data_IF_299364877391
#
_entry.id   IF_299364877391
#
_cell.length_a   1.000
_cell.length_b   1.000
_cell.length_c   1.000
_cell.angle_alpha   90.00
_cell.angle_beta   90.00
_cell.angle_gamma   90.00
#
_symmetry.space_group_name_H-M   'P 1'
#
loop_
_entity.id
_entity.type
_entity.pdbx_description
1 polymer ?
#
# COMPACT_ATOMS: atom_id res chain seq x y z
N UNK A 1 -11.17 -11.58 -7.84
CA UNK A 1 -9.97 -11.55 -8.71
C UNK A 1 -8.78 -12.52 -7.32
N UNK A 2 -7.86 -13.18 -8.10
CA UNK A 2 -7.08 -13.97 -7.76
C UNK A 2 -5.64 -13.06 -7.32
N UNK A 3 -5.25 -13.69 -6.44
CA UNK A 3 -3.47 -12.97 -5.54
C UNK A 3 -2.70 -12.65 -6.45
N UNK A 4 -2.56 -13.82 -8.08
CA UNK A 4 -1.89 -13.89 -9.18
C UNK A 4 -2.30 -12.75 -9.84
N UNK A 5 -3.11 -12.22 -9.93
CA UNK A 5 -3.97 -11.10 -11.29
C UNK A 5 -3.64 -10.24 -10.71
N UNK A 6 -3.34 -9.83 -9.04
CA UNK A 6 -3.58 -8.35 -8.41
C UNK A 6 -2.22 -7.84 -8.43
N UNK A 7 -1.04 -9.03 -8.51
CA UNK A 7 0.53 -9.25 -8.48
C UNK A 7 0.73 -8.80 -9.96
N UNK A 8 0.41 -9.59 -11.20
CA UNK A 8 0.56 -8.92 -12.12
C UNK A 8 0.03 -7.75 -12.76
N UNK A 9 -1.24 -7.37 -12.03
CA UNK A 9 -1.28 -6.07 -12.12
C UNK A 9 -0.58 -4.52 -11.80
N UNK A 10 -0.19 -4.53 -10.58
CA UNK A 10 0.93 -4.26 -10.08
C UNK A 10 2.21 -4.41 -10.55
N UNK A 11 2.57 -5.40 -11.33
CA UNK A 11 3.51 -5.04 -12.48
C UNK A 11 3.26 -4.27 -13.52
N UNK A 12 2.01 -4.57 -13.95
CA UNK A 12 1.60 -3.93 -15.66
C UNK A 12 0.96 -1.98 -15.15
N UNK A 13 0.81 -2.03 -13.87
CA UNK A 13 1.09 -0.73 -13.18
C UNK A 13 2.13 0.20 -13.03
N UNK A 14 3.65 -0.13 -13.46
CA UNK A 14 4.64 -0.20 -13.15
C UNK A 14 4.99 0.12 -14.80
N UNK A 15 4.82 -0.72 -15.56
CA UNK A 15 5.01 -0.42 -17.16
C UNK A 15 4.12 1.36 -17.57
N UNK A 16 3.06 1.47 -17.18
CA UNK A 16 1.94 2.42 -17.46
C UNK A 16 3.07 3.66 -17.13
N UNK A 17 3.84 3.65 -15.53
CA UNK A 17 4.22 4.80 -14.72
C UNK A 17 5.52 5.09 -15.52
N UNK A 18 6.63 4.22 -16.01
CA UNK A 18 7.84 4.39 -16.20
C UNK A 18 7.29 5.12 -17.54
N UNK A 19 6.52 4.83 -18.39
CA UNK A 19 5.86 5.28 -19.98
C UNK A 19 5.76 6.61 -19.57
N UNK A 20 5.15 7.05 -18.73
CA UNK A 20 4.52 8.31 -18.19
C UNK A 20 5.77 9.05 -17.85
N UNK A 21 7.12 8.95 -17.61
CA UNK A 21 8.02 9.54 -17.13
C UNK A 21 9.26 9.85 -17.70
N UNK A 22 8.87 9.17 -19.14
CA UNK A 22 10.06 8.45 -19.89
C UNK A 22 10.25 9.06 -21.40
N UNK A 23 9.24 10.58 -21.41
CA UNK A 23 9.64 11.52 -22.25
C UNK A 23 10.45 12.93 -21.87
N UNK A 24 11.90 12.81 -21.95
CA UNK A 24 13.08 13.24 -22.27
C UNK A 24 14.15 13.44 -22.15
N UNK A 25 15.06 13.54 -23.11
CA UNK A 25 16.61 13.18 -22.87
C UNK A 25 17.37 11.53 -23.31
N UNK A 26 17.30 11.78 -24.75
CA UNK A 26 17.87 10.59 -25.38
C UNK A 26 18.51 11.55 -26.48
N UNK A 27 19.41 12.39 -25.97
CA UNK A 27 20.64 12.97 -26.69
C UNK A 27 21.63 13.38 -25.66
N UNK A 28 22.60 13.16 -26.19
CA UNK A 28 24.34 13.72 -26.49
C UNK A 28 24.86 13.49 -24.56
N UNK A 29 25.96 12.11 -25.52
CA UNK A 29 27.25 12.02 -25.35
C UNK A 29 27.97 11.16 -26.06
N UNK A 30 28.65 11.57 -26.84
CA UNK A 30 29.47 10.83 -27.63
C UNK A 30 31.06 10.79 -27.06
N UNK A 31 32.13 9.84 -27.38
CA UNK A 31 33.45 10.03 -27.44
C UNK A 31 34.47 10.42 -26.30
N UNK A 32 35.15 9.87 -25.32
CA UNK A 32 36.65 10.06 -25.65
C UNK A 32 37.15 8.73 -24.89
N UNK A 33 38.15 7.75 -25.12
CA UNK A 33 38.66 7.01 -24.81
C UNK A 33 39.26 7.39 -23.60
N UNK A 34 39.87 6.37 -22.76
CA UNK A 34 41.29 6.24 -22.20
C UNK A 34 41.56 4.92 -21.44
N UNK A 35 42.75 4.52 -21.60
CA UNK A 35 43.22 3.09 -20.83
C UNK A 35 43.18 2.62 -19.38
N UNK A 36 43.41 1.58 -19.09
CA UNK A 36 43.55 1.39 -17.74
C UNK A 36 42.85 1.20 -16.49
N UNK A 37 41.90 -0.03 -16.81
CA UNK A 37 40.92 -0.37 -15.31
C UNK A 37 41.88 -1.15 -14.93
N UNK A 38 42.07 -0.96 -13.35
CA UNK A 38 42.30 -2.05 -12.53
C UNK A 38 41.43 -3.36 -12.17
N UNK A 39 41.88 -4.60 -11.59
CA UNK A 39 41.30 -5.29 -11.79
C UNK A 39 39.72 -5.48 -10.54
N UNK A 40 38.69 -4.94 -11.44
CA UNK A 40 37.14 -5.04 -10.09
C UNK A 40 37.38 -6.54 -9.64
N UNK A 41 37.16 -6.73 -8.08
CA UNK A 41 36.93 -7.52 -7.60
C UNK A 41 35.42 -7.89 -7.22
N UNK A 42 35.22 -9.47 -7.38
CA UNK A 42 34.26 -9.62 -7.79
C UNK A 42 32.58 -8.47 -7.15
N UNK A 43 32.08 -8.52 -7.85
CA UNK A 43 30.57 -7.22 -6.97
C UNK A 43 29.98 -8.09 -5.86
N UNK A 44 30.54 -7.72 -4.80
CA UNK A 44 29.51 -8.11 -3.74
C UNK A 44 28.01 -7.38 -4.05
N UNK A 45 26.65 -7.96 -4.44
CA UNK A 45 25.80 -7.61 -4.69
C UNK A 45 25.58 -6.76 -3.16
N UNK A 46 24.71 -5.58 -3.77
CA UNK A 46 24.84 -4.43 -2.36
C UNK A 46 23.80 -4.81 -1.53
N UNK A 47 24.34 -5.30 -0.14
CA UNK A 47 23.40 -5.74 0.96
C UNK A 47 22.60 -4.73 1.42
N UNK A 48 21.75 -5.20 1.52
CA UNK A 48 20.23 -4.52 2.26
C UNK A 48 20.78 -3.95 4.14
N UNK A 49 21.11 -3.47 4.39
CA UNK A 49 21.75 -3.08 6.04
C UNK A 49 20.65 -2.88 6.78
N UNK A 50 20.54 -3.97 7.51
CA UNK A 50 19.17 -4.40 8.67
C UNK A 50 19.90 -4.37 10.19
N UNK A 51 19.31 -3.31 10.80
CA UNK A 51 19.28 -3.17 12.52
C UNK A 51 19.38 -4.78 13.17
N UNK A 52 20.22 -5.39 13.45
CA UNK A 52 20.13 -6.28 14.43
C UNK A 52 19.11 -6.63 15.54
N UNK A 53 18.81 -5.10 16.02
CA UNK A 53 18.13 -5.39 17.39
C UNK A 53 16.90 -5.80 16.74
N UNK A 54 16.00 -4.34 15.81
CA UNK A 54 14.76 -4.52 15.39
C UNK A 54 14.27 -4.53 14.35
N UNK A 55 15.25 -4.71 13.20
CA UNK A 55 14.64 -5.65 11.90
C UNK A 55 14.25 -4.41 11.37
N UNK A 56 15.03 -3.00 11.45
CA UNK A 56 14.62 -2.24 11.02
C UNK A 56 16.17 -1.84 9.50
N UNK A 57 15.51 -1.91 8.26
CA UNK A 57 16.01 -1.88 6.91
C UNK A 57 15.79 -0.04 6.66
N UNK A 58 17.41 -0.10 6.09
CA UNK A 58 17.93 1.13 5.56
C UNK A 58 16.78 1.33 4.21
N UNK A 59 16.57 2.30 3.97
CA UNK A 59 15.79 2.54 2.41
C UNK A 59 16.52 3.02 1.11
N UNK A 60 18.21 3.60 1.74
CA UNK A 60 19.16 4.14 0.69
C UNK A 60 19.68 2.85 -0.32
N UNK A 61 19.57 1.68 0.39
CA UNK A 61 20.25 0.38 0.25
C UNK A 61 19.17 -0.35 -0.34
N UNK A 62 17.78 -0.50 -0.45
CA UNK A 62 17.01 -0.83 -0.94
C UNK A 62 16.73 -0.08 -2.56
N UNK A 63 16.56 0.99 -2.49
CA UNK A 63 16.76 1.77 -3.88
C UNK A 63 18.38 1.70 -4.39
N UNK A 64 19.31 1.53 -3.74
CA UNK A 64 20.27 1.38 -4.23
C UNK A 64 20.30 -0.19 -5.63
N UNK A 65 19.81 -1.02 -4.48
CA UNK A 65 19.90 -2.51 -4.70
C UNK A 65 18.48 -2.43 -5.95
N UNK A 66 17.33 -1.61 -6.15
CA UNK A 66 16.65 -1.89 -7.54
C UNK A 66 17.37 -0.90 -8.29
N UNK A 67 18.07 -0.29 -8.30
CA UNK A 67 18.38 0.96 -9.15
C UNK A 67 18.21 1.87 -9.39
N UNK A 68 16.88 2.42 -8.14
CA UNK A 68 16.12 3.69 -8.58
C UNK A 68 16.69 4.77 -8.97
N UNK A 69 16.11 5.54 -9.77
CA UNK A 69 16.25 7.03 -10.18
C UNK A 69 16.29 7.78 -8.91
N UNK A 70 16.82 9.14 -9.05
CA UNK A 70 17.01 9.92 -7.97
C UNK A 70 14.90 10.66 -7.48
N UNK A 71 13.80 10.83 -9.05
CA UNK A 71 12.46 10.88 -8.78
C UNK A 71 11.68 10.04 -8.17
N UNK A 72 12.26 8.62 -8.73
CA UNK A 72 11.57 7.71 -7.49
C UNK A 72 12.20 7.01 -6.34
N UNK A 73 13.43 7.64 -6.20
CA UNK A 73 13.45 7.08 -4.48
C UNK A 73 13.12 8.90 -3.75
N UNK A 74 13.02 9.72 -4.51
CA UNK A 74 12.51 10.90 -3.63
C UNK A 74 10.93 10.72 -3.30
N UNK A 75 9.97 10.29 -4.26
CA UNK A 75 8.73 9.85 -4.39
C UNK A 75 8.37 8.39 -2.86
N UNK A 76 9.46 8.00 -3.16
CA UNK A 76 9.35 6.79 -2.26
C UNK A 76 9.77 7.52 -0.84
N UNK A 77 10.43 7.66 -0.19
CA UNK A 77 10.92 8.40 0.66
C UNK A 77 9.98 9.55 1.23
N UNK A 78 9.22 10.48 0.46
CA UNK A 78 7.89 11.61 0.53
C UNK A 78 6.59 9.97 1.17
N UNK A 79 6.34 9.04 0.65
CA UNK A 79 4.87 8.25 0.80
C UNK A 79 5.64 7.62 2.02
N UNK A 80 6.51 6.82 2.24
CA UNK A 80 7.18 6.75 3.62
C UNK A 80 7.10 7.67 4.70
N UNK A 81 7.68 8.54 4.40
CA UNK A 81 7.61 9.77 5.81
C UNK A 81 6.48 10.56 5.83
N UNK A 82 5.41 10.59 4.96
CA UNK A 82 3.98 11.45 4.80
C UNK A 82 3.19 9.94 5.51
N UNK A 83 3.25 8.89 5.43
CA UNK A 83 2.87 7.65 6.11
C UNK A 83 3.68 7.25 7.66
N UNK A 84 4.25 8.41 8.27
CA UNK A 84 4.89 8.38 9.27
C UNK A 84 6.04 7.03 10.06
N UNK A 85 6.23 6.34 9.26
CA UNK A 85 7.14 5.11 9.38
C UNK A 85 9.02 5.48 9.18
N UNK A 86 8.73 6.44 8.61
CA UNK A 86 10.37 6.62 8.52
C UNK A 86 11.31 7.13 10.02
N UNK A 87 11.85 6.44 10.21
CA UNK A 87 13.39 6.83 11.29
C UNK A 87 14.51 7.43 10.98
N UNK A 88 14.91 8.36 11.11
CA UNK A 88 16.34 8.76 10.86
C UNK A 88 17.63 8.47 11.84
N UNK A 89 18.44 7.35 11.60
CA UNK A 89 18.98 7.01 12.48
C UNK A 89 20.79 6.98 11.55
N UNK A 90 21.91 7.64 12.34
CA UNK A 90 23.09 7.79 11.35
C UNK A 90 23.28 8.74 10.45
N UNK A 91 21.71 9.63 10.26
CA UNK A 91 21.56 11.01 9.14
C UNK A 91 21.46 10.02 7.77
N UNK A 92 20.88 8.77 8.45
CA UNK A 92 20.06 7.90 6.67
C UNK A 92 18.79 7.89 7.80
N UNK A 93 18.00 7.25 6.35
CA UNK A 93 16.21 6.40 6.68
C UNK A 93 16.25 5.42 7.28
N UNK A 94 15.57 5.01 7.61
CA UNK A 94 15.00 3.66 8.18
C UNK A 94 13.86 3.44 8.12
N UNK A 95 13.41 1.89 7.92
CA UNK A 95 12.26 1.67 8.08
C UNK A 95 11.54 0.71 8.47
N UNK A 96 10.46 0.09 9.64
CA UNK A 96 10.29 -1.27 9.65
C UNK A 96 10.14 -2.30 8.32
N UNK A 97 10.30 -3.85 8.70
CA UNK A 97 10.62 -4.74 8.05
C UNK A 97 9.35 -4.85 6.95
N UNK A 98 7.96 -4.22 7.75
CA UNK A 98 6.96 -4.06 6.24
C UNK A 98 7.11 -3.37 5.55
N UNK A 99 7.25 -2.09 6.06
CA UNK A 99 7.58 -1.26 5.07
C UNK A 99 9.09 -1.46 4.27
N UNK A 100 9.81 -2.13 4.32
CA UNK A 100 11.03 -2.39 3.16
C UNK A 100 10.12 -3.73 2.56
N UNK A 101 9.88 -5.07 2.84
CA UNK A 101 8.92 -5.77 1.89
C UNK A 101 8.38 -4.36 1.07
N UNK A 102 7.19 -3.77 1.48
CA UNK A 102 6.71 -2.79 0.38
C UNK A 102 7.39 -2.00 -0.34
N UNK A 103 8.16 -1.30 0.03
CA UNK A 103 9.29 -0.84 -1.19
C UNK A 103 9.98 -1.95 -2.07
N UNK A 104 10.27 -3.26 -1.65
CA UNK A 104 10.60 -4.02 -2.27
C UNK A 104 9.66 -4.16 -3.55
N UNK A 105 8.46 -4.05 -2.93
CA UNK A 105 7.05 -4.51 -4.04
C UNK A 105 7.04 -3.61 -5.15
N UNK A 106 6.95 -2.61 -4.28
CA UNK A 106 7.21 -1.36 -5.05
C UNK A 106 8.04 -1.25 -6.31
N UNK A 107 9.56 -1.07 -5.78
CA UNK A 107 10.55 -0.78 -6.62
C UNK A 107 10.46 -2.12 -7.73
N UNK A 108 10.02 -3.13 -7.79
CA UNK A 108 10.06 -4.43 -8.12
C UNK A 108 11.29 -5.46 -8.03
N UNK A 109 11.62 -5.66 -6.62
CA UNK A 109 12.72 -6.06 -5.97
C UNK A 109 11.63 -7.91 -5.55
N UNK A 110 12.58 -9.29 -5.65
CA UNK A 110 12.03 -10.00 -4.86
C UNK A 110 12.25 -9.60 -3.17
N UNK A 111 11.20 -9.74 -1.99
CA UNK A 111 11.45 -9.20 -1.11
C UNK A 111 11.77 -10.50 -0.46
N UNK A 112 11.92 -11.80 -1.18
CA UNK A 112 12.25 -12.83 -0.33
C UNK A 112 13.66 -13.13 0.17
N UNK A 113 14.90 -12.80 -0.09
CA UNK A 113 16.13 -12.18 0.34
C UNK A 113 16.29 -11.27 1.63
N UNK A 114 15.27 -10.45 2.06
CA UNK A 114 15.04 -10.02 3.02
C UNK A 114 14.57 -10.44 4.59
N UNK A 115 14.12 -11.54 4.27
CA UNK A 115 14.38 -13.30 4.82
C UNK A 115 15.40 -13.51 5.38
N UNK A 116 16.53 -13.29 5.92
CA UNK A 116 17.35 -14.00 6.20
C UNK A 116 17.68 -14.70 7.45
N UNK A 117 18.84 -15.51 7.75
CA UNK A 117 18.60 -16.11 8.79
C UNK A 117 19.55 -15.11 9.59
N UNK A 118 18.51 -14.90 11.13
CA UNK A 118 19.19 -14.14 11.95
C UNK A 118 18.19 -13.01 12.04
N UNK A 119 17.24 -12.50 11.39
CA UNK A 119 16.24 -11.19 11.42
C UNK A 119 15.14 -11.52 12.09
N UNK A 120 14.50 -10.87 12.91
CA UNK A 120 12.87 -11.52 13.13
C UNK A 120 12.61 -10.98 11.97
N UNK A 121 11.96 -12.21 11.07
CA UNK A 121 11.27 -12.14 9.93
C UNK A 121 9.46 -12.66 10.54
N UNK A 122 8.89 -12.45 10.06
CA UNK A 122 7.73 -11.91 10.50
C UNK A 122 7.40 -14.10 9.50
N UNK A 123 6.28 -14.66 10.25
CA UNK A 123 5.89 -16.00 10.06
C UNK A 123 5.18 -15.86 8.63
N UNK A 124 4.65 -15.19 8.23
CA UNK A 124 4.23 -14.77 6.83
C UNK A 124 4.30 -13.65 6.23
N UNK A 125 4.26 -13.84 5.03
CA UNK A 125 4.83 -12.23 4.30
C UNK A 125 3.79 -11.57 4.69
N UNK A 126 3.99 -10.22 4.57
CA UNK A 126 3.38 -8.70 4.67
C UNK A 126 2.46 -9.22 3.68
N UNK A 127 1.31 -8.48 3.76
CA UNK A 127 -0.47 -8.47 2.76
C UNK A 127 0.42 -7.65 1.81
N UNK A 128 0.56 -7.96 0.66
CA UNK A 128 0.52 -7.13 -0.96
C UNK A 128 -0.45 -6.43 -0.49
N UNK A 129 -1.84 -6.64 -0.40
CA UNK A 129 -2.60 -6.19 -0.53
C UNK A 129 -3.09 -4.25 0.08
N UNK A 130 -2.04 -4.42 1.11
CA UNK A 130 -2.13 -3.32 1.95
C UNK A 130 -0.68 -2.71 1.82
N UNK A 131 -0.52 -2.53 0.34
CA UNK A 131 0.75 -1.78 0.03
C UNK A 131 0.35 -0.39 -0.29
N UNK A 132 0.77 0.58 0.68
CA UNK A 132 0.50 1.83 0.04
C UNK A 132 1.29 3.07 -0.90
N UNK A 133 2.36 2.17 -0.61
CA UNK A 133 3.60 3.07 -1.79
C UNK A 133 2.87 2.96 -2.82
N UNK A 134 2.01 2.34 -3.40
CA UNK A 134 1.03 2.28 -5.01
C UNK A 134 0.17 3.55 -5.23
N UNK A 135 -0.15 4.14 -3.72
CA UNK A 135 -0.88 5.69 -3.74
C UNK A 135 0.27 6.72 -4.39
N UNK A 136 -0.62 7.24 -5.05
CA UNK A 136 -0.30 8.64 -5.51
C UNK A 136 0.49 9.43 -4.77
N UNK A 137 0.03 9.70 -3.45
CA UNK A 137 0.46 10.48 -2.63
C UNK A 137 0.37 10.03 -1.27
N UNK A 138 1.07 10.35 -0.51
CA UNK A 138 0.76 9.90 0.86
C UNK A 138 -0.47 9.42 1.91
N UNK A 139 -0.23 8.58 2.62
CA UNK A 139 -1.51 7.62 3.39
C UNK A 139 -1.12 8.34 4.66
N UNK A 140 -2.02 9.29 5.54
CA UNK A 140 -1.92 9.85 6.78
C UNK A 140 -1.24 8.42 7.73
N UNK A 141 -0.99 8.38 9.08
CA UNK A 141 -0.88 7.58 10.06
C UNK A 141 -1.76 7.21 10.31
N UNK A 142 -2.85 7.49 10.51
CA UNK A 142 -3.85 7.22 11.17
C UNK A 142 -5.25 6.06 10.48
N UNK A 143 -4.27 5.94 9.05
CA UNK A 143 -5.11 5.15 8.10
C UNK A 143 -4.51 3.83 7.58
N UNK A 144 -4.96 2.77 6.94
CA UNK A 144 -4.36 2.05 6.47
C UNK A 144 -5.25 2.04 5.07
N UNK A 145 -4.60 0.74 4.14
CA UNK A 145 -5.27 0.60 2.68
C UNK A 145 -5.59 -0.63 2.09
N UNK A 146 -7.00 -1.15 2.04
CA UNK A 146 -7.05 -2.40 1.07
C UNK A 146 -7.51 -2.16 -0.40
N UNK A 147 -5.75 -2.76 -1.38
CA UNK A 147 -6.66 -2.90 -2.38
C UNK A 147 -7.51 -3.72 -2.77
N UNK A 148 -8.83 -3.48 -4.16
CA UNK A 148 -9.20 -4.55 -4.21
C UNK A 148 -10.23 -4.11 -5.32
N UNK A 149 -10.29 -5.38 -6.25
CA UNK A 149 -10.41 -4.70 -7.73
C UNK A 149 -9.86 -3.32 -8.78
N UNK A 150 -8.34 -3.53 -8.08
CA UNK A 150 -7.71 -2.55 -8.61
C UNK A 150 -7.85 -0.64 -7.99
N UNK A 151 -8.98 -0.88 -7.14
CA UNK A 151 -8.82 0.24 -6.29
C UNK A 151 -8.42 0.15 -5.20
N UNK A 152 -7.94 1.15 -4.37
CA UNK A 152 -8.04 1.21 -2.97
C UNK A 152 -8.95 1.81 -2.26
N UNK A 153 -9.08 1.17 -0.85
CA UNK A 153 -10.01 1.16 0.21
C UNK A 153 -9.45 2.09 1.15
N UNK A 154 -9.35 3.34 1.60
CA UNK A 154 -8.81 3.81 2.60
C UNK A 154 -9.48 2.92 3.79
N UNK A 155 -8.91 2.79 5.05
CA UNK A 155 -9.53 2.67 6.54
C UNK A 155 -9.11 3.09 7.34
N UNK A 156 -9.74 3.18 8.71
CA UNK A 156 -8.61 3.54 10.03
C UNK A 156 -9.16 2.38 11.00
N UNK A 157 -7.82 1.50 11.03
CA UNK A 157 -7.85 0.85 12.14
C UNK A 157 -8.64 0.68 13.45
N UNK A 158 -8.05 1.72 14.36
CA UNK A 158 -8.22 1.99 15.34
C UNK A 158 -9.51 2.87 15.49
N UNK A 159 -10.17 3.72 14.64
CA UNK A 159 -11.78 3.70 14.80
C UNK A 159 -12.43 2.33 14.64
N UNK A 160 -12.53 1.58 13.17
CA UNK A 160 -12.92 0.56 13.28
C UNK A 160 -14.01 1.12 11.75
N UNK A 161 -13.53 2.11 11.05
CA UNK A 161 -13.98 2.95 10.35
C UNK A 161 -13.44 2.56 8.83
N UNK A 162 -14.25 2.61 7.78
CA UNK A 162 -14.13 2.04 6.41
C UNK A 162 -14.57 3.58 5.38
N UNK A 163 -13.69 3.97 4.34
CA UNK A 163 -14.09 4.37 3.37
C UNK A 163 -14.75 3.82 2.50
N UNK A 164 -16.52 4.08 2.90
CA UNK A 164 -17.59 3.20 2.01
C UNK A 164 -17.78 4.01 0.84
N UNK A 165 -17.25 5.05 0.43
CA UNK A 165 -17.78 5.81 -0.89
C UNK A 165 -15.89 4.87 -1.69
N UNK A 166 -15.34 4.86 -1.32
CA UNK A 166 -13.99 4.04 -2.20
C UNK A 166 -14.32 2.46 -2.17
N UNK A 167 -14.85 2.26 -0.67
CA UNK A 167 -15.54 0.68 -1.32
C UNK A 167 -16.75 0.24 -2.06
N UNK A 168 -17.86 1.27 -2.19
CA UNK A 168 -18.65 1.08 -3.28
C UNK A 168 -18.01 1.17 -5.06
N UNK A 169 -17.05 2.49 -4.99
CA UNK A 169 -16.21 2.13 -6.39
C UNK A 169 -15.34 1.55 -6.72
N UNK A 170 -14.95 0.38 -5.51
CA UNK A 170 -14.36 -0.54 -5.47
C UNK A 170 -14.93 -1.73 -6.48
N UNK A 171 -16.46 -1.79 -5.94
CA UNK A 171 -17.26 -2.87 -6.12
C UNK A 171 -17.92 -2.08 -7.84
N UNK A 172 -17.19 -1.09 -8.38
CA UNK A 172 -18.00 -1.06 -9.52
C UNK A 172 -19.25 0.06 -9.43
N UNK A 173 -19.52 0.09 -8.49
CA UNK A 173 -21.35 1.31 -8.28
C UNK A 173 -20.59 2.75 -7.88
N UNK A 174 -21.36 3.63 -8.36
CA UNK A 174 -21.78 5.11 -7.73
C UNK A 174 -20.98 5.58 -6.39
N UNK A 175 -20.62 6.93 -6.53
CA UNK A 175 -20.54 7.25 -5.10
C UNK A 175 -22.13 7.85 -4.42
N UNK A 176 -22.93 8.32 -5.11
CA UNK A 176 -24.05 8.45 -4.83
C UNK A 176 -24.94 6.97 -4.10
N UNK A 177 -24.39 6.01 -4.12
CA UNK A 177 -25.12 4.70 -3.90
C UNK A 177 -25.04 5.04 -1.97
N UNK A 178 -24.05 5.19 -1.59
CA UNK A 178 -24.04 5.37 -0.54
C UNK A 178 -24.49 6.53 0.12
N UNK A 179 -25.25 7.80 -0.50
CA UNK A 179 -25.79 8.56 0.41
C UNK A 179 -27.22 8.25 0.25
N UNK A 180 -27.70 7.81 -0.69
CA UNK A 180 -29.20 7.03 -1.14
C UNK A 180 -29.17 6.04 -0.35
N UNK A 181 -28.23 5.25 0.24
CA UNK A 181 -28.10 4.05 1.36
C UNK A 181 -28.43 4.84 2.81
N UNK A 182 -27.71 5.78 2.96
CA UNK A 182 -27.73 6.49 4.26
C UNK A 182 -29.18 7.77 4.45
N UNK A 183 -29.47 8.17 3.91
CA UNK A 183 -31.04 8.53 3.25
C UNK A 183 -31.70 7.90 4.38
N UNK A 184 -31.92 6.45 4.70
CA UNK A 184 -32.89 5.35 4.44
C UNK A 184 -32.64 4.76 6.10
N UNK A 185 -31.38 5.19 6.66
CA UNK A 185 -30.85 4.73 7.52
C UNK A 185 -29.83 5.51 8.76
N UNK A 186 -30.05 5.64 9.73
CA UNK A 186 -29.35 5.84 10.91
C UNK A 186 -28.17 4.87 11.08
N UNK A 187 -27.19 5.57 10.17
CA UNK A 187 -25.92 4.72 10.78
C UNK A 187 -24.83 6.07 11.11
N UNK A 188 -23.86 5.81 11.80
CA UNK A 188 -22.56 6.59 12.50
C UNK A 188 -21.85 6.90 11.02
N UNK A 189 -21.57 8.18 10.66
CA UNK A 189 -20.76 8.29 9.96
C UNK A 189 -19.62 9.60 10.01
N UNK A 190 -18.41 9.26 9.50
CA UNK A 190 -17.39 10.69 9.49
C UNK A 190 -17.30 10.95 7.80
N UNK A 191 -17.08 12.75 7.64
CA UNK A 191 -17.03 12.93 6.35
C UNK A 191 -15.67 13.55 6.46
N UNK A 192 -14.97 13.23 5.81
CA UNK A 192 -13.39 13.83 5.55
C UNK A 192 -13.10 14.19 3.72
N UNK A 193 -12.48 15.36 4.19
CA UNK A 193 -12.49 16.27 2.74
C UNK A 193 -10.98 16.59 2.97
N UNK A 194 -10.37 17.27 1.40
CA UNK A 194 -9.83 18.07 1.40
C UNK A 194 -8.33 17.25 0.62
N UNK A 195 -8.28 16.05 1.52
CA UNK A 195 -7.08 14.56 1.03
C UNK A 195 -7.81 13.86 -0.37
N UNK A 196 -7.46 14.08 -1.20
CA UNK A 196 -7.86 13.02 -2.29
C UNK A 196 -7.51 11.66 -2.32
N UNK A 197 -6.58 10.84 -1.33
CA UNK A 197 -6.02 9.98 -1.06
C UNK A 197 -7.33 9.09 0.03
N UNK A 198 -7.99 9.73 0.76
CA UNK A 198 -8.84 9.03 2.06
C UNK A 198 -9.98 10.41 2.25
N UNK A 199 -10.31 10.88 1.48
CA UNK A 199 -11.31 11.30 1.10
C UNK A 199 -12.65 10.79 0.57
N UNK A 200 -14.17 11.42 1.54
CA UNK A 200 -15.07 10.36 1.27
C UNK A 200 -15.73 10.10 3.13
N UNK A 201 -16.82 9.13 2.73
CA UNK A 201 -17.72 8.85 3.76
C UNK A 201 -17.26 7.70 4.45
N UNK A 202 -17.06 7.86 5.62
CA UNK A 202 -16.64 7.01 6.45
C UNK A 202 -17.63 6.12 7.20
N UNK A 203 -18.02 4.88 7.35
CA UNK A 203 -18.79 4.19 8.09
C UNK A 203 -17.94 3.00 9.27
N UNK A 204 -18.56 2.76 10.34
CA UNK A 204 -18.42 1.59 10.96
C UNK A 204 -18.51 0.55 10.37
N UNK A 205 -17.25 -0.72 10.44
CA UNK A 205 -17.03 -2.19 10.03
C UNK A 205 -18.86 -2.62 9.32
N UNK A 206 -19.63 -2.91 10.79
CA UNK A 206 -20.76 -3.17 11.08
C UNK A 206 -21.78 -2.60 9.60
N UNK A 207 -21.93 -1.46 10.10
CA UNK A 207 -22.45 -0.44 8.80
C UNK A 207 -22.15 -0.44 7.58
N UNK A 208 -20.91 -1.13 7.45
CA UNK A 208 -20.44 -0.97 6.15
C UNK A 208 -20.61 -2.65 5.35
N UNK A 209 -20.29 -3.75 6.22
CA UNK A 209 -20.91 -4.88 6.06
C UNK A 209 -22.49 -5.28 5.50
N UNK A 210 -23.35 -3.95 6.66
CA UNK A 210 -24.67 -3.89 6.14
C UNK A 210 -25.02 -3.36 4.80
N UNK A 211 -24.26 -2.49 4.61
CA UNK A 211 -24.23 -1.44 3.20
C UNK A 211 -24.08 -2.63 1.82
N UNK A 212 -22.68 -3.29 1.74
CA UNK A 212 -22.70 -4.66 1.35
C UNK A 212 -24.02 -6.02 0.80
N UNK A 213 -24.46 -6.04 2.05
CA UNK A 213 -25.52 -6.78 2.14
C UNK A 213 -26.36 -6.48 1.32
N UNK A 214 -26.95 -5.23 1.68
CA UNK A 214 -28.06 -4.70 1.21
C UNK A 214 -27.79 -4.09 -0.28
N UNK A 215 -26.62 -3.74 -1.06
CA UNK A 215 -26.40 -3.43 -1.95
C UNK A 215 -26.38 -4.82 -2.91
N UNK A 216 -26.19 -6.16 -2.37
CA UNK A 216 -25.26 -7.08 -3.13
C UNK A 216 -24.01 -7.16 -3.61
N UNK A 217 -23.28 -6.45 -2.69
CA UNK A 217 -21.87 -6.66 -3.19
C UNK A 217 -20.97 -7.74 -2.50
N UNK A 218 -19.88 -7.84 -2.59
CA UNK A 218 -18.83 -8.68 -2.06
C UNK A 218 -18.47 -8.03 -0.76
N UNK A 219 -18.61 -9.16 0.58
CA UNK A 219 -18.60 -8.52 1.47
C UNK A 219 -17.12 -8.93 2.15
N UNK A 220 -16.52 -9.49 1.46
CA UNK A 220 -15.47 -10.19 1.77
C UNK A 220 -14.12 -8.99 2.08
N UNK A 221 -13.97 -7.68 1.20
CA UNK A 221 -13.43 -6.53 1.70
C UNK A 221 -13.44 -6.19 3.40
N UNK A 222 -14.27 -5.82 3.59
CA UNK A 222 -14.88 -5.68 5.10
C UNK A 222 -14.58 -6.67 5.83
N UNK A 223 -14.37 -8.04 5.65
CA UNK A 223 -14.68 -9.02 6.65
C UNK A 223 -12.85 -9.16 6.90
N UNK A 224 -11.69 -9.08 5.56
CA UNK A 224 -10.08 -8.59 5.72
C UNK A 224 -10.22 -7.59 6.80
N UNK A 225 -10.62 -6.30 5.86
CA UNK A 225 -10.76 -5.12 7.22
C UNK A 225 -10.85 -5.40 9.11
N UNK A 226 -11.90 -6.36 8.79
CA UNK A 226 -12.39 -6.27 9.96
C UNK A 226 -11.28 -7.12 11.25
N UNK A 227 -11.14 -8.36 10.44
CA UNK A 227 -9.88 -9.31 10.42
C UNK A 227 -9.04 -8.35 11.55
N UNK A 228 -8.55 -7.94 10.42
CA UNK A 228 -7.33 -6.61 10.76
C UNK A 228 -7.48 -5.87 12.04
N UNK A 229 -8.67 -5.46 12.44
CA UNK A 229 -9.24 -4.58 13.68
C UNK A 229 -9.02 -5.49 14.59
N UNK A 230 -9.25 -6.36 14.44
CA UNK A 230 -9.62 -7.61 15.67
C UNK A 230 -11.15 -7.43 15.94
N UNK A 231 -12.04 -7.36 14.72
CA UNK A 231 -13.22 -7.25 15.26
C UNK A 231 -14.26 -8.27 14.76
N UNK A 232 -15.28 -9.10 15.53
CA UNK A 232 -16.29 -10.02 14.75
C UNK A 232 -17.52 -9.25 14.87
N UNK A 233 -17.68 -9.65 12.80
CA UNK A 233 -18.73 -8.83 12.23
C UNK A 233 -19.80 -9.50 12.87
N UNK A 234 -21.55 -8.59 13.13
CA UNK A 234 -22.30 -9.13 13.44
C UNK A 234 -23.42 -9.36 12.02
N UNK A 235 -23.07 -10.59 11.82
CA UNK A 235 -24.34 -11.37 9.99
C UNK A 235 -25.54 -10.89 10.69
N UNK A 236 -26.22 -10.53 11.64
CA UNK A 236 -27.55 -10.31 12.34
C UNK A 236 -28.64 -9.44 11.53
N UNK A 237 -28.78 -9.50 10.05
CA UNK A 237 -29.66 -9.07 9.75
C UNK A 237 -30.65 -9.72 8.29
N UNK A 238 -30.74 -11.17 9.04
CA UNK A 238 -32.07 -11.60 8.40
C UNK A 238 -32.48 -12.50 9.34
N UNK A 239 -32.65 -11.83 10.23
CA UNK A 239 -33.75 -11.94 11.41
C UNK A 239 -34.76 -12.07 12.15
N UNK A 240 -35.45 -10.05 11.41
CA UNK A 240 -36.34 -9.57 11.65
C UNK A 240 -37.31 -9.37 10.33
N UNK A 241 -38.16 -10.10 9.74
CA UNK A 241 -39.24 -10.20 8.84
C UNK A 241 -40.04 -11.40 8.71
N UNK A 242 -40.47 -11.36 10.03
CA UNK A 242 -41.95 -12.41 10.19
C UNK A 242 -42.50 -11.26 10.92
N UNK A 243 -43.57 -10.61 10.89
CA UNK A 243 -44.94 -11.10 10.38
C UNK A 243 -45.99 -10.26 9.39
#
# INVERSE_FOLDING_TARGET
>A
MDKKQLQVWFQNRRQRDRRATGTMDAAVFNDADLAGLPHQDPFEAPRVRADAADGWLNVADICTAAQADATTRSTCLRLLAGHGVVSQRHGQPWIPFEDGWFLCQRLGLDPAPLVMPGLPAPEEPPNVLKNYLFLSAPLPPAYSVLWWNERAIPYRPQAQTVNATRLVLAMGLQRNVVQNWLAKRTAARTYVRGNNTVQGTYLGLNDALQLCISKRLDVYPVQIIAGECNIVLDDSATATGGV
#
